data_IF_505206498269
#
_entry.id   IF_505206498269
#
_cell.length_a   1.000
_cell.length_b   1.000
_cell.length_c   1.000
_cell.angle_alpha   90.00
_cell.angle_beta   90.00
_cell.angle_gamma   90.00
#
_symmetry.space_group_name_H-M   'P 1'
#
loop_
_entity.id
_entity.type
_entity.pdbx_description
1 polymer ?
#
# COMPACT_ATOMS: atom_id res chain seq x y z
N UNK A 1 -7.29 -41.34 2.11
CA UNK A 1 -7.62 -40.47 1.52
C UNK A 1 -6.47 -39.36 2.54
N UNK A 2 -5.36 -38.95 1.78
CA UNK A 2 -4.19 -37.83 2.39
C UNK A 2 -4.24 -36.18 1.91
N UNK A 3 -5.21 -35.76 3.11
CA UNK A 3 -5.21 -34.51 2.81
C UNK A 3 -3.64 -33.52 2.51
N UNK A 4 -3.78 -33.21 1.19
CA UNK A 4 -2.22 -32.18 1.48
C UNK A 4 -2.58 -31.34 2.14
N UNK A 5 -1.76 -31.18 3.50
CA UNK A 5 -1.68 -30.00 4.47
C UNK A 5 -1.45 -28.78 3.06
N UNK A 6 -2.51 -27.99 3.05
CA UNK A 6 -2.16 -26.52 2.55
C UNK A 6 -0.55 -25.61 2.14
N UNK A 7 0.15 -25.64 1.07
CA UNK A 7 1.53 -24.82 1.41
C UNK A 7 1.51 -23.91 2.11
N UNK A 8 2.54 -23.78 2.86
CA UNK A 8 2.74 -22.49 4.35
C UNK A 8 2.86 -21.23 3.13
N UNK A 9 1.81 -20.27 3.64
CA UNK A 9 2.11 -18.73 2.91
C UNK A 9 3.13 -18.00 3.05
N UNK A 10 4.18 -18.15 2.06
CA UNK A 10 5.03 -16.84 2.45
C UNK A 10 5.21 -15.39 2.69
N UNK A 11 5.56 -15.47 3.70
CA UNK A 11 5.37 -13.43 4.07
C UNK A 11 6.40 -13.12 4.00
N UNK A 12 6.56 -11.81 2.78
CA UNK A 12 7.93 -10.95 2.64
C UNK A 12 7.39 -9.61 3.49
N UNK A 13 8.90 -8.78 3.94
CA UNK A 13 8.22 -7.49 4.03
C UNK A 13 9.61 -7.00 3.61
N UNK A 14 9.15 -5.97 2.95
CA UNK A 14 10.17 -4.57 2.06
C UNK A 14 9.56 -3.37 2.83
N UNK A 15 10.89 -1.96 2.91
CA UNK A 15 10.76 -0.84 3.21
C UNK A 15 11.00 -0.47 1.82
N UNK A 16 10.44 0.86 1.23
CA UNK A 16 10.03 1.65 0.20
C UNK A 16 9.97 2.66 0.56
N UNK A 17 11.19 3.57 0.09
CA UNK A 17 11.45 4.81 0.22
C UNK A 17 10.76 6.18 -0.69
N UNK A 18 10.41 6.98 -1.00
CA UNK A 18 9.83 7.88 -1.66
C UNK A 18 10.74 9.21 -1.81
N UNK A 19 11.36 10.11 -2.78
CA UNK A 19 12.24 10.99 -2.58
C UNK A 19 12.14 12.35 -3.77
N UNK A 20 10.54 12.56 -3.16
CA UNK A 20 9.93 13.59 -4.39
C UNK A 20 9.72 13.13 -5.87
N UNK A 21 9.24 11.40 -6.00
CA UNK A 21 9.00 10.86 -7.22
C UNK A 21 7.50 10.26 -7.56
N UNK A 22 7.23 10.56 -8.60
CA UNK A 22 6.01 9.89 -8.94
C UNK A 22 5.46 9.06 -8.40
N UNK A 23 4.57 9.45 -7.56
CA UNK A 23 4.36 8.50 -6.17
C UNK A 23 3.61 6.77 -6.39
N UNK A 24 3.36 6.59 -7.86
CA UNK A 24 2.69 5.37 -8.15
C UNK A 24 3.98 4.49 -8.66
N UNK A 25 5.06 4.87 -8.79
CA UNK A 25 5.61 3.98 -9.83
C UNK A 25 6.36 3.18 -8.96
N UNK A 26 7.04 3.43 -7.80
CA UNK A 26 7.33 2.06 -7.06
C UNK A 26 5.97 1.06 -6.64
N UNK A 27 5.10 1.43 -6.57
CA UNK A 27 4.03 0.91 -5.78
C UNK A 27 3.66 -0.22 -6.98
N UNK A 28 3.34 0.14 -8.45
CA UNK A 28 3.05 -0.42 -9.79
C UNK A 28 4.05 -1.63 -9.92
N UNK A 29 5.53 -1.09 -9.73
CA UNK A 29 6.54 -1.82 -9.69
C UNK A 29 6.22 -3.21 -8.58
N UNK A 30 5.91 -3.04 -7.52
CA UNK A 30 5.64 -3.95 -6.69
C UNK A 30 4.53 -4.90 -7.69
N UNK A 31 3.47 -4.56 -7.74
CA UNK A 31 2.38 -5.20 -8.34
C UNK A 31 2.27 -5.90 -9.43
N UNK A 32 3.35 -5.43 -10.57
CA UNK A 32 4.15 -6.06 -11.87
C UNK A 32 5.43 -7.29 -11.22
N UNK A 33 5.76 -7.21 -10.19
CA UNK A 33 7.20 -7.89 -9.72
C UNK A 33 6.41 -8.92 -8.54
N UNK A 34 5.09 -8.87 -8.06
CA UNK A 34 4.27 -9.74 -7.17
C UNK A 34 2.86 -10.58 -8.08
N UNK A 35 2.96 -10.93 -9.21
CA UNK A 35 0.94 -10.78 -9.75
C UNK A 35 0.53 -11.68 -8.42
N UNK A 36 -0.34 -11.66 -8.41
CA UNK A 36 -1.13 -12.84 -7.49
C UNK A 36 -1.17 -12.71 -6.14
N UNK A 37 0.26 -11.99 -5.98
CA UNK A 37 -0.06 -11.55 -4.38
C UNK A 37 -0.65 -10.81 -3.60
N UNK A 38 -1.30 -11.21 -2.26
CA UNK A 38 -1.59 -9.82 -1.64
C UNK A 38 -0.60 -9.09 -0.95
N UNK A 39 -0.49 -7.86 -1.37
CA UNK A 39 0.19 -6.89 -0.71
C UNK A 39 -0.91 -5.61 -0.36
N UNK A 40 0.26 -5.03 1.11
CA UNK A 40 -0.44 -3.99 2.30
C UNK A 40 0.89 -3.23 2.34
N UNK A 41 0.29 -2.24 2.57
CA UNK A 41 1.13 -1.03 2.70
C UNK A 41 1.10 0.12 4.11
N UNK A 42 2.00 -0.05 4.77
CA UNK A 42 2.05 0.43 6.39
C UNK A 42 3.09 1.76 6.69
N UNK A 43 2.86 2.59 6.80
CA UNK A 43 3.54 3.78 6.97
C UNK A 43 3.13 5.34 7.20
N UNK A 44 4.06 5.99 6.49
CA UNK A 44 3.50 7.70 6.45
C UNK A 44 4.08 8.05 4.98
N UNK A 45 3.48 8.54 4.46
CA UNK A 45 4.00 8.83 3.27
C UNK A 45 3.33 10.79 2.99
N UNK A 46 4.34 11.51 2.98
CA UNK A 46 3.75 13.32 2.73
C UNK A 46 3.81 13.80 1.33
N UNK A 47 2.41 14.22 0.61
CA UNK A 47 2.04 14.74 -0.18
C UNK A 47 2.03 16.05 -0.52
N UNK A 48 2.49 16.55 -1.75
CA UNK A 48 2.04 17.99 -1.71
C UNK A 48 0.63 18.51 -2.30
N UNK A 49 -0.19 18.01 -2.80
CA UNK A 49 -1.83 18.14 -3.07
C UNK A 49 -2.63 17.35 -2.00
N UNK A 50 -2.57 17.30 -0.61
CA UNK A 50 -3.59 16.37 0.19
C UNK A 50 -5.03 16.75 0.15
N UNK A 51 -5.35 17.96 -0.46
CA UNK A 51 -6.39 18.39 -0.98
C UNK A 51 -7.15 17.21 -2.11
N UNK A 52 -6.28 16.83 -2.74
CA UNK A 52 -6.75 15.66 -3.91
C UNK A 52 -6.97 14.53 -3.46
N UNK A 53 -6.26 13.90 -2.12
CA UNK A 53 -6.10 12.98 -1.79
C UNK A 53 -8.04 11.85 -1.22
N UNK A 54 -8.24 11.46 -2.08
CA UNK A 54 -10.05 11.13 -1.45
C UNK A 54 -9.87 9.74 -1.06
N UNK A 55 -9.41 10.05 0.73
CA UNK A 55 -10.10 8.76 1.51
C UNK A 55 -11.33 7.91 0.89
N UNK A 56 -11.34 7.04 0.40
CA UNK A 56 -12.87 6.07 0.90
C UNK A 56 -13.14 5.74 1.63
N UNK A 57 -14.19 6.07 2.49
CA UNK A 57 -14.60 5.69 3.94
C UNK A 57 -15.81 4.62 3.43
N UNK A 58 -16.01 3.32 3.49
CA UNK A 58 -17.21 2.83 3.52
C UNK A 58 -17.77 2.13 4.78
N UNK A 59 -19.14 2.08 5.35
CA UNK A 59 -19.35 2.02 6.01
C UNK A 59 -19.04 0.45 6.52
N UNK A 60 -19.09 0.36 7.86
CA UNK A 60 -18.77 -0.74 8.64
C UNK A 60 -17.37 -1.69 8.42
N UNK A 61 -16.20 -0.83 7.54
CA UNK A 61 -15.11 -1.36 6.93
C UNK A 61 -13.80 -0.59 7.96
N UNK A 62 -12.96 -1.50 8.23
CA UNK A 62 -12.04 -0.67 9.38
C UNK A 62 -11.42 0.16 8.17
N UNK A 63 -10.50 1.70 8.93
CA UNK A 63 -10.10 2.42 8.28
C UNK A 63 -8.61 2.31 8.22
N UNK A 64 -8.17 1.80 6.73
CA UNK A 64 -6.73 1.80 6.37
C UNK A 64 -6.28 2.90 5.80
N UNK A 65 -6.80 3.86 6.12
CA UNK A 65 -5.81 5.08 5.51
C UNK A 65 -6.53 6.40 5.77
N UNK A 66 -5.49 7.15 6.20
CA UNK A 66 -6.06 8.49 6.78
C UNK A 66 -5.14 9.53 5.88
N UNK A 67 -5.83 11.04 6.09
CA UNK A 67 -5.02 12.30 5.68
C UNK A 67 -4.70 13.29 6.92
N UNK A 68 -4.20 13.10 7.39
CA UNK A 68 -3.28 14.01 8.72
C UNK A 68 -2.45 15.09 8.41
N UNK A 69 -3.33 16.38 8.31
CA UNK A 69 -2.46 17.42 7.22
C UNK A 69 -1.98 17.23 5.88
N UNK A 70 -0.43 16.93 5.60
CA UNK A 70 0.10 16.72 4.24
C UNK A 70 0.68 15.46 4.17
N UNK A 71 0.40 14.37 4.96
CA UNK A 71 0.65 13.51 5.09
C UNK A 71 -0.38 12.85 5.04
N UNK A 72 -0.57 11.31 4.31
CA UNK A 72 -1.30 10.08 4.18
C UNK A 72 -0.94 8.84 4.61
N UNK A 73 -1.35 8.28 5.72
CA UNK A 73 -0.92 7.37 7.04
C UNK A 73 -2.02 6.24 6.41
N UNK A 74 -0.70 4.88 6.25
CA UNK A 74 -1.45 3.84 5.74
C UNK A 74 -1.35 2.99 7.03
N UNK A 75 -2.57 2.15 7.38
CA UNK A 75 -2.15 0.74 8.79
C UNK A 75 -2.97 -0.34 7.68
N UNK A 76 -1.85 -1.26 7.20
CA UNK A 76 -2.38 -2.30 6.24
C UNK A 76 -3.06 -2.12 4.95
N UNK A 77 -3.53 -0.80 4.28
CA UNK A 77 -3.99 -0.51 3.30
C UNK A 77 -3.46 -1.46 2.01
N UNK A 78 -4.69 -1.61 1.31
CA UNK A 78 -4.05 -2.61 0.04
C UNK A 78 -3.36 -1.99 -0.94
N UNK A 79 -2.75 -2.45 -1.54
CA UNK A 79 -1.89 -1.96 -2.57
C UNK A 79 -2.48 -1.12 -3.55
N UNK A 80 -3.69 -1.46 -3.76
CA UNK A 80 -4.75 -1.30 -4.79
C UNK A 80 -4.96 0.04 -4.54
N UNK A 81 -5.85 0.47 -3.30
CA UNK A 81 -6.33 1.61 -2.85
C UNK A 81 -4.99 2.27 -2.24
N UNK A 82 -3.81 1.98 -1.48
CA UNK A 82 -2.54 2.99 -1.67
C UNK A 82 -2.39 3.50 -2.98
N UNK A 83 -2.67 2.28 -4.58
CA UNK A 83 -2.33 3.10 -5.77
C UNK A 83 -3.37 3.96 -5.70
N UNK A 84 -4.23 3.80 -5.99
CA UNK A 84 -5.70 4.85 -6.01
C UNK A 84 -5.81 6.38 -5.25
N UNK A 85 -5.00 6.24 -4.14
CA UNK A 85 -5.03 7.25 -2.89
C UNK A 85 -3.50 8.11 -3.58
N UNK A 86 -2.83 7.99 -4.43
CA UNK A 86 -1.46 8.08 -4.32
C UNK A 86 -1.95 8.38 -6.31
N UNK A 87 -2.42 8.20 -6.65
CA UNK A 87 -2.37 8.87 -8.02
C UNK A 87 -2.94 10.31 -8.57
N UNK A 88 -1.76 11.45 -9.25
CA UNK A 88 -1.30 12.27 -9.27
C UNK A 88 -0.50 12.96 -8.34
N UNK A 89 -0.34 12.51 -7.18
CA UNK A 89 0.16 12.82 -6.21
C UNK A 89 2.46 12.72 -6.21
N UNK A 90 2.57 13.52 -5.62
CA UNK A 90 4.12 13.86 -5.71
C UNK A 90 4.77 13.31 -3.70
N UNK A 91 5.21 12.14 -3.58
CA UNK A 91 5.51 11.81 -2.28
C UNK A 91 7.14 11.60 -1.45
N UNK A 92 7.00 12.51 -0.38
CA UNK A 92 8.00 12.15 0.25
C UNK A 92 7.74 11.41 1.51
N UNK A 93 9.40 10.04 1.89
CA UNK A 93 9.06 9.35 3.14
C UNK A 93 9.41 8.06 2.73
N UNK A 94 8.73 6.59 3.77
CA UNK A 94 8.99 5.83 3.50
C UNK A 94 7.92 4.69 3.89
N UNK A 95 7.20 3.30 3.44
CA UNK A 95 6.04 2.85 3.86
C UNK A 95 6.68 1.31 3.92
N UNK A 96 6.64 0.88 4.70
CA UNK A 96 6.62 -1.35 4.86
C UNK A 96 5.46 -1.72 4.04
N UNK A 97 6.05 -2.19 3.39
CA UNK A 97 5.03 -3.15 2.41
C UNK A 97 5.26 -4.22 2.40
N UNK A 98 4.45 -5.37 2.63
CA UNK A 98 3.70 -7.09 3.35
C UNK A 98 3.22 -7.41 2.26
N UNK A 99 3.67 -8.25 2.00
CA UNK A 99 3.51 -9.52 0.49
C UNK A 99 3.37 -10.80 1.41
N UNK A 100 2.04 -11.48 0.43
CA UNK A 100 1.96 -12.66 1.07
C UNK A 100 1.54 -13.40 0.11
N UNK A 101 2.10 -14.79 -0.49
CA UNK A 101 2.45 -15.33 -1.33
C UNK A 101 1.59 -16.35 -1.26
N UNK A 102 0.73 -17.47 -1.89
CA UNK A 102 0.27 -19.05 -1.32
C UNK A 102 1.35 -19.42 -2.83
#
# INVERSE_FOLDING_TARGET
MTTEVGEAAKTEIKSISFDDEEETAPLEELQRAYPGADIYVNGELAVDFPEDVKIPLQPKQMVTAQLVGSRVKFDYCSLDDAIALMIEQYAVGSVEVKILRS
#
